data_IF_380406769618
#
_entry.id   IF_380406769618
#
_cell.length_a   1.000
_cell.length_b   1.000
_cell.length_c   1.000
_cell.angle_alpha   90.00
_cell.angle_beta   90.00
_cell.angle_gamma   90.00
#
_symmetry.space_group_name_H-M   'P 1'
#
loop_
_entity.id
_entity.type
_entity.pdbx_description
1 polymer ?
#
# COMPACT_ATOMS: atom_id res chain seq x y z
N UNK A 1 18.44 -17.22 19.71
CA UNK A 1 19.12 -16.90 18.67
C UNK A 1 18.46 -16.46 17.40
N UNK A 2 18.30 -14.78 17.39
CA UNK A 2 17.34 -14.42 16.56
C UNK A 2 17.86 -14.88 15.03
N UNK A 3 16.94 -15.57 14.47
CA UNK A 3 16.96 -16.18 13.22
C UNK A 3 16.27 -14.58 12.13
N UNK A 4 17.47 -14.18 11.33
CA UNK A 4 17.05 -12.79 10.29
C UNK A 4 16.57 -13.76 9.21
N UNK A 5 15.84 -13.06 8.85
CA UNK A 5 15.22 -13.75 7.08
C UNK A 5 14.97 -12.34 6.16
N UNK A 6 16.00 -12.50 4.91
CA UNK A 6 16.13 -11.74 4.34
C UNK A 6 15.66 -12.25 2.77
N UNK A 7 14.97 -11.33 2.67
CA UNK A 7 14.40 -11.30 0.72
C UNK A 7 15.04 -10.57 0.45
N UNK A 8 15.76 -10.37 -0.84
CA UNK A 8 16.76 -10.20 -1.66
C UNK A 8 16.25 -9.47 -2.74
N UNK A 9 16.41 -8.22 -2.80
CA UNK A 9 16.17 -7.02 -3.82
C UNK A 9 17.20 -7.47 -4.72
N UNK A 10 17.19 -6.60 -5.99
CA UNK A 10 18.05 -6.85 -6.80
C UNK A 10 19.16 -5.62 -6.72
N UNK A 11 20.25 -5.97 -6.37
CA UNK A 11 21.31 -5.13 -5.81
C UNK A 11 21.27 -5.44 -4.11
N UNK A 12 22.09 -5.64 -3.37
CA UNK A 12 22.33 -5.77 -2.30
C UNK A 12 22.31 -4.89 -1.36
N UNK A 13 21.41 -2.97 -1.22
CA UNK A 13 20.90 -2.96 -0.51
C UNK A 13 20.29 -3.43 1.04
N UNK A 14 21.08 -2.75 2.00
CA UNK A 14 20.26 -3.22 3.13
C UNK A 14 18.69 -3.17 3.07
N UNK A 15 17.78 -3.87 3.98
CA UNK A 15 16.06 -3.87 3.87
C UNK A 15 16.09 -2.34 4.63
N UNK A 16 14.56 -1.93 3.07
CA UNK A 16 14.38 -0.63 4.25
C UNK A 16 13.66 -0.40 5.20
N UNK A 17 14.36 0.02 6.57
CA UNK A 17 13.46 -0.20 8.05
C UNK A 17 12.87 0.99 7.90
N UNK A 18 11.10 1.02 8.09
CA UNK A 18 10.91 2.55 8.63
C UNK A 18 9.85 1.75 10.21
N UNK A 19 9.33 3.03 10.40
CA UNK A 19 8.60 3.18 11.43
C UNK A 19 7.16 3.53 11.41
N UNK A 20 6.10 3.06 11.82
CA UNK A 20 4.71 3.35 10.92
C UNK A 20 4.07 3.74 13.02
N UNK A 21 3.66 5.39 12.34
CA UNK A 21 2.73 5.75 13.98
C UNK A 21 1.77 5.37 13.61
N UNK A 22 1.24 4.79 14.91
CA UNK A 22 -0.36 4.70 14.94
C UNK A 22 -0.83 5.88 14.93
N UNK A 23 -2.54 5.88 14.27
CA UNK A 23 -2.67 6.77 14.09
C UNK A 23 -4.14 6.90 15.64
N UNK A 24 -3.77 8.59 16.00
CA UNK A 24 -4.94 8.57 17.47
C UNK A 24 -5.95 9.63 16.24
N UNK A 25 -7.51 9.48 17.05
CA UNK A 25 -8.01 8.28 17.23
C UNK A 25 -7.73 6.95 16.26
N UNK A 26 -7.67 6.22 16.60
CA UNK A 26 -7.85 4.82 16.42
C UNK A 26 -8.75 4.38 15.65
N UNK A 27 -8.51 4.17 13.99
CA UNK A 27 -9.65 4.00 13.15
C UNK A 27 -9.21 2.93 12.41
N UNK A 28 -10.32 2.30 11.32
CA UNK A 28 -10.40 1.34 10.24
C UNK A 28 -8.85 1.52 9.40
N UNK A 29 -8.62 2.63 9.40
CA UNK A 29 -7.85 2.52 7.79
C UNK A 29 -6.02 3.01 8.85
N UNK A 30 -6.09 1.98 10.37
CA UNK A 30 -5.04 2.99 11.03
C UNK A 30 -4.13 1.60 10.60
N UNK A 31 -2.87 1.51 10.23
CA UNK A 31 -1.91 0.16 9.27
C UNK A 31 -1.66 -0.41 10.56
N UNK A 32 -1.00 0.57 11.82
CA UNK A 32 -0.60 -0.36 13.00
C UNK A 32 -1.90 -1.28 13.49
N UNK A 33 -3.18 -0.47 14.22
CA UNK A 33 -3.75 -1.66 14.48
C UNK A 33 -4.47 -2.80 13.58
N UNK A 34 -4.61 -2.31 12.60
CA UNK A 34 -4.74 -2.87 11.36
C UNK A 34 -3.90 -4.70 10.81
N UNK A 35 -2.38 -4.13 11.10
CA UNK A 35 -1.35 -5.26 11.24
C UNK A 35 -1.56 -5.93 12.35
N UNK A 36 -1.57 -5.41 13.81
CA UNK A 36 -1.79 -6.14 15.08
C UNK A 36 -2.70 -7.08 15.21
N UNK A 37 -4.22 -6.69 14.51
CA UNK A 37 -5.15 -7.36 14.53
C UNK A 37 -5.17 -8.53 13.67
N UNK A 38 -4.05 -8.58 12.12
CA UNK A 38 -4.22 -9.12 11.08
C UNK A 38 -3.02 -10.26 11.52
N UNK A 39 -1.77 -10.15 12.05
CA UNK A 39 -0.95 -11.00 13.16
C UNK A 39 -1.51 -11.91 14.31
N UNK A 40 -2.74 -11.25 14.84
CA UNK A 40 -3.21 -12.10 16.25
C UNK A 40 -4.57 -13.01 15.22
N UNK A 41 -5.13 -12.56 14.08
CA UNK A 41 -5.78 -13.58 13.57
C UNK A 41 -5.53 -14.72 13.03
N UNK A 42 -3.92 -14.55 12.32
CA UNK A 42 -3.41 -15.13 11.68
C UNK A 42 -2.31 -16.09 12.13
N UNK A 43 -2.34 -16.00 13.12
CA UNK A 43 -1.08 -16.33 14.31
C UNK A 43 -1.33 -18.32 13.84
N UNK A 44 -2.33 -18.55 14.03
CA UNK A 44 -2.44 -20.44 14.44
C UNK A 44 -2.69 -20.93 12.86
N UNK A 45 -2.40 -19.88 11.51
CA UNK A 45 -2.43 -20.94 10.60
C UNK A 45 -0.81 -20.33 10.20
N UNK A 46 0.27 -19.96 10.94
CA UNK A 46 1.96 -20.01 10.81
C UNK A 46 2.14 -21.25 11.33
N UNK A 47 1.77 -21.84 11.64
CA UNK A 47 2.75 -23.04 12.27
C UNK A 47 2.55 -24.17 11.27
N UNK A 48 4.02 -24.33 11.27
CA UNK A 48 4.47 -25.41 10.48
C UNK A 48 5.06 -24.62 9.02
N UNK A 49 4.35 -23.28 8.61
CA UNK A 49 5.02 -22.23 7.79
C UNK A 49 6.30 -22.33 7.75
N UNK A 50 7.58 -22.51 7.15
CA UNK A 50 9.18 -22.77 6.90
C UNK A 50 9.07 -20.87 6.00
N UNK A 51 8.40 -19.82 6.54
CA UNK A 51 8.26 -18.20 5.90
C UNK A 51 8.18 -17.25 6.36
N UNK A 52 8.90 -16.33 6.25
CA UNK A 52 8.98 -14.94 7.29
C UNK A 52 8.10 -14.22 6.06
N UNK A 53 7.43 -14.08 5.11
CA UNK A 53 6.15 -13.68 4.99
C UNK A 53 5.14 -13.59 5.86
N UNK A 54 5.25 -12.13 5.56
CA UNK A 54 3.99 -11.53 6.20
C UNK A 54 2.65 -12.07 5.72
N UNK A 55 2.36 -11.97 4.21
CA UNK A 55 1.13 -12.54 4.02
C UNK A 55 0.60 -13.60 3.93
N UNK A 56 -0.55 -14.60 4.42
CA UNK A 56 -1.00 -15.74 4.01
C UNK A 56 -2.14 -15.85 3.23
N UNK A 57 -2.07 -16.84 2.21
CA UNK A 57 -3.32 -16.81 1.64
C UNK A 57 -4.66 -16.91 2.17
N UNK A 58 -5.54 -16.26 1.71
CA UNK A 58 -7.18 -16.86 2.46
C UNK A 58 -7.67 -18.10 2.38
N UNK A 59 -7.26 -18.64 1.58
CA UNK A 59 -7.51 -20.22 1.30
C UNK A 59 -6.32 -21.23 2.11
N UNK A 60 -6.73 -22.13 2.94
CA UNK A 60 -6.06 -23.34 3.23
C UNK A 60 -5.41 -23.99 2.03
N UNK A 61 -4.39 -24.64 2.12
CA UNK A 61 -3.54 -24.47 3.56
C UNK A 61 -3.18 -23.47 3.70
N UNK A 62 -3.54 -21.92 4.01
CA UNK A 62 -2.76 -20.75 4.18
C UNK A 62 -1.49 -20.30 4.11
N UNK A 63 -0.82 -20.57 2.65
CA UNK A 63 0.76 -20.55 2.45
C UNK A 63 1.09 -18.81 2.47
N UNK A 64 2.17 -19.12 2.17
CA UNK A 64 2.39 -17.47 2.18
C UNK A 64 2.27 -17.24 0.39
N UNK A 65 1.68 -15.83 0.56
CA UNK A 65 1.80 -15.15 -0.99
C UNK A 65 2.63 -14.03 -1.26
N UNK A 66 3.10 -13.77 -2.56
CA UNK A 66 3.82 -12.82 -3.52
C UNK A 66 3.13 -12.01 -3.51
N UNK A 67 4.18 -10.91 -4.19
CA UNK A 67 3.42 -9.75 -4.72
C UNK A 67 2.08 -9.80 -6.19
N UNK A 68 2.54 -10.98 -6.48
CA UNK A 68 1.59 -11.06 -7.72
C UNK A 68 0.06 -11.56 -7.35
N UNK A 69 -0.12 -12.42 -5.87
CA UNK A 69 -1.52 -12.04 -5.32
C UNK A 69 -2.34 -10.90 -4.37
N UNK A 70 -0.90 -10.46 -3.98
CA UNK A 70 -1.26 -9.23 -3.55
C UNK A 70 -1.55 -8.25 -4.31
N UNK A 71 -1.40 -7.77 -5.59
CA UNK A 71 -1.55 -7.31 -6.41
C UNK A 71 -2.79 -7.28 -7.22
N UNK A 72 -3.40 -8.22 -7.21
CA UNK A 72 -4.67 -9.19 -7.50
C UNK A 72 -5.48 -8.76 -6.80
N UNK A 73 -5.44 -8.71 -5.68
CA UNK A 73 -6.34 -8.26 -4.15
C UNK A 73 -6.50 -6.92 -4.13
N UNK A 74 -5.26 -6.33 -4.35
CA UNK A 74 -5.34 -4.64 -4.19
C UNK A 74 -6.81 -4.56 -5.29
N UNK A 75 -6.09 -4.94 -6.35
CA UNK A 75 -7.46 -4.46 -7.65
C UNK A 75 -8.01 -5.20 -7.64
N UNK A 76 -8.70 -6.15 -7.30
CA UNK A 76 -10.23 -6.33 -6.91
C UNK A 76 -10.80 -5.69 -5.64
N UNK A 77 -9.67 -4.73 -4.48
CA UNK A 77 -10.55 -4.10 -4.05
C UNK A 77 -10.70 -2.79 -4.21
N UNK A 78 -9.93 -2.49 -5.46
CA UNK A 78 -10.06 -0.97 -6.16
C UNK A 78 -11.28 -1.36 -7.04
N UNK A 79 -12.13 -2.43 -7.64
CA UNK A 79 -13.03 -2.85 -8.48
C UNK A 79 -14.03 -2.88 -7.56
N UNK A 80 -14.39 -3.19 -5.95
CA UNK A 80 -15.46 -3.63 -5.20
C UNK A 80 -15.96 -2.08 -4.41
N UNK A 81 -14.75 -1.13 -4.57
CA UNK A 81 -14.88 0.51 -4.36
C UNK A 81 -15.46 0.99 -5.36
N UNK A 82 -15.83 0.76 -6.76
CA UNK A 82 -16.13 0.91 -7.92
C UNK A 82 -15.47 2.09 -8.42
N UNK A 83 -14.06 2.30 -8.43
CA UNK A 83 -12.96 2.27 -9.02
C UNK A 83 -12.33 1.68 -10.65
N UNK A 84 -12.66 2.05 -11.75
CA UNK A 84 -12.46 1.76 -12.96
C UNK A 84 -11.16 0.77 -13.01
N UNK A 85 -11.10 -0.16 -12.95
CA UNK A 85 -9.73 -1.00 -12.80
C UNK A 85 -9.55 -1.17 -14.32
N UNK A 86 -9.93 -1.13 -15.19
CA UNK A 86 -9.38 -0.63 -16.57
C UNK A 86 -8.34 0.57 -16.91
N UNK A 87 -8.57 1.40 -15.75
CA UNK A 87 -7.57 2.61 -15.79
C UNK A 87 -7.01 2.08 -15.16
N UNK A 88 -7.35 1.74 -13.64
CA UNK A 88 -6.04 1.53 -12.49
C UNK A 88 -6.27 0.58 -11.80
N UNK A 89 -4.91 0.53 -11.71
CA UNK A 89 -4.41 -0.55 -11.02
C UNK A 89 -3.58 -0.62 -9.85
N UNK A 90 -3.61 -1.99 -8.80
CA UNK A 90 -2.74 -1.77 -7.97
C UNK A 90 -2.06 -0.98 -7.90
N UNK A 91 -0.73 -0.64 -8.83
CA UNK A 91 -0.02 0.23 -8.46
C UNK A 91 -0.50 1.40 -8.40
N UNK A 92 -1.49 2.00 -9.15
CA UNK A 92 -2.44 3.53 -8.79
C UNK A 92 -2.36 3.79 -7.59
N UNK A 93 -2.66 2.80 -6.99
CA UNK A 93 -2.76 3.06 -5.02
C UNK A 93 -1.02 4.22 -4.80
N UNK A 94 -0.36 3.55 -5.65
CA UNK A 94 1.27 4.36 -4.75
C UNK A 94 1.37 4.93 -5.76
N UNK A 95 0.54 5.78 -6.53
CA UNK A 95 0.92 7.58 -7.17
C UNK A 95 0.26 7.54 -6.58
N UNK A 96 -1.61 7.34 -6.53
CA UNK A 96 -2.55 8.36 -5.41
C UNK A 96 -1.51 8.97 -4.30
N UNK A 97 -1.51 7.67 -3.18
CA UNK A 97 -0.84 8.53 -2.07
C UNK A 97 0.08 9.35 -2.30
N UNK A 98 1.40 9.16 -2.77
CA UNK A 98 2.53 10.21 -3.37
C UNK A 98 2.15 11.65 -4.29
N UNK A 99 1.23 11.46 -4.78
CA UNK A 99 0.52 12.84 -5.39
C UNK A 99 -0.59 13.44 -3.99
N UNK A 100 -1.13 12.56 -3.18
CA UNK A 100 -1.77 13.16 -2.31
C UNK A 100 -0.84 13.60 -1.24
N UNK A 101 0.35 13.63 -0.96
CA UNK A 101 1.57 13.63 0.19
C UNK A 101 2.00 15.02 -0.95
N UNK A 102 2.04 14.96 -1.82
CA UNK A 102 2.73 16.39 -2.43
C UNK A 102 1.54 17.53 -2.34
N UNK A 103 0.40 16.98 -2.45
CA UNK A 103 -0.32 18.29 -2.60
C UNK A 103 -0.43 18.98 -0.80
N UNK A 104 -0.33 17.59 0.32
CA UNK A 104 -0.32 18.42 1.42
C UNK A 104 0.82 19.10 1.75
N UNK A 105 1.65 19.12 0.86
CA UNK A 105 3.19 20.28 1.09
C UNK A 105 4.38 19.26 1.52
N UNK A 106 3.92 18.13 1.56
CA UNK A 106 5.69 17.40 1.75
C UNK A 106 6.69 17.59 0.81
N UNK A 107 7.78 17.80 1.21
CA UNK A 107 9.10 18.24 0.08
C UNK A 107 8.98 16.88 -0.84
N UNK A 108 9.78 17.42 -1.79
CA UNK A 108 10.11 16.65 -3.16
C UNK A 108 11.06 15.54 -2.49
N UNK A 109 11.94 15.77 -1.70
CA UNK A 109 12.58 15.03 -1.14
C UNK A 109 12.39 14.03 -0.44
N UNK A 110 11.33 14.42 0.47
CA UNK A 110 10.57 13.37 1.08
C UNK A 110 9.83 12.37 0.53
N UNK A 111 9.09 13.02 -0.96
CA UNK A 111 8.26 12.28 -1.60
C UNK A 111 9.94 10.86 -2.24
N UNK A 112 10.64 11.17 -2.88
CA UNK A 112 11.42 10.61 -3.64
C UNK A 112 12.02 9.48 -2.27
N UNK A 113 12.14 9.97 -1.23
CA UNK A 113 12.93 9.08 -0.02
C UNK A 113 11.21 8.04 0.15
N UNK A 114 10.77 8.53 0.69
CA UNK A 114 9.50 7.93 0.77
C UNK A 114 9.02 6.56 0.13
N UNK A 115 9.49 6.93 -1.56
CA UNK A 115 8.47 6.26 -2.51
C UNK A 115 9.81 5.73 -3.18
N UNK A 116 10.97 5.77 -3.26
CA UNK A 116 11.75 5.27 -3.35
C UNK A 116 12.45 5.13 -4.79
N UNK A 117 11.89 6.28 -5.56
CA UNK A 117 12.28 6.63 -6.38
C UNK A 117 13.86 7.68 -6.64
N UNK A 118 14.71 7.36 -7.76
CA UNK A 118 16.01 7.75 -8.22
C UNK A 118 15.89 9.23 -8.32
N UNK A 119 14.99 9.35 -8.91
CA UNK A 119 14.72 11.22 -9.40
C UNK A 119 13.42 11.51 -8.93
N UNK A 120 13.06 12.75 -9.53
CA UNK A 120 11.79 13.53 -9.45
C UNK A 120 11.34 13.59 -10.56
N UNK A 121 11.96 13.46 -11.94
CA UNK A 121 11.31 13.53 -12.82
C UNK A 121 10.73 11.52 -13.18
N UNK A 122 10.99 10.66 -12.69
CA UNK A 122 10.86 9.64 -12.37
C UNK A 122 9.25 9.78 -11.66
N UNK A 123 9.24 9.86 -10.53
CA UNK A 123 7.67 10.49 -9.74
C UNK A 123 6.89 11.35 -10.33
N UNK A 124 7.36 12.86 -10.95
CA UNK A 124 6.72 13.57 -12.18
C UNK A 124 5.72 13.00 -13.20
N UNK A 125 6.62 12.40 -13.61
CA UNK A 125 6.05 11.33 -15.06
C UNK A 125 5.50 10.29 -14.72
N UNK A 126 5.34 9.59 -13.83
CA UNK A 126 4.61 8.37 -13.58
C UNK A 126 3.68 7.83 -12.75
N UNK A 127 3.77 8.82 -11.29
CA UNK A 127 3.40 8.92 -10.54
C UNK A 127 2.30 10.01 -9.99
N UNK A 128 2.95 11.48 -9.96
CA UNK A 128 2.19 12.43 -9.82
C UNK A 128 0.83 12.25 -10.75
N UNK A 129 -0.39 12.16 -10.09
CA UNK A 129 -1.23 12.82 -10.84
C UNK A 129 -2.04 13.74 -10.03
N UNK A 130 -2.56 15.14 -11.05
CA UNK A 130 -3.45 16.06 -11.07
C UNK A 130 -4.84 15.35 -10.76
N UNK A 131 -5.30 15.54 -8.88
CA UNK A 131 -6.90 15.89 -8.95
C UNK A 131 -7.44 16.26 -10.47
N UNK A 132 -8.17 15.98 -11.10
CA UNK A 132 -8.97 16.95 -12.27
C UNK A 132 -10.36 17.26 -10.86
N UNK A 133 -10.27 18.36 -10.66
CA UNK A 133 -11.38 18.92 -10.24
C UNK A 133 -12.67 18.78 -11.51
N UNK A 134 -13.11 17.74 -11.36
CA UNK A 134 -14.53 17.67 -12.41
C UNK A 134 -15.41 18.66 -12.02
N UNK A 135 -16.01 19.51 -12.71
CA UNK A 135 -16.59 20.73 -12.55
C UNK A 135 -17.81 20.06 -12.19
N UNK A 136 -18.31 18.67 -12.68
CA UNK A 136 -19.89 18.02 -12.48
C UNK A 136 -19.71 17.48 -10.98
N UNK A 137 -19.08 17.03 -10.30
CA UNK A 137 -19.31 16.88 -8.73
C UNK A 137 -19.74 18.26 -7.80
N UNK A 138 -20.12 19.24 -8.30
CA UNK A 138 -20.51 20.26 -7.41
C UNK A 138 -22.45 20.38 -7.91
N UNK A 139 -22.74 19.46 -8.91
CA UNK A 139 -24.00 20.00 -9.19
C UNK A 139 -25.44 19.06 -8.61
N UNK A 140 -24.94 17.91 -7.50
CA UNK A 140 -26.07 17.45 -6.67
C UNK A 140 -25.81 17.45 -5.60
N UNK A 141 -25.73 18.25 -4.67
CA UNK A 141 -26.00 18.16 -3.56
C UNK A 141 -26.63 19.76 -2.85
N UNK A 142 -26.89 20.79 -3.95
CA UNK A 142 -28.58 21.83 -3.58
C UNK A 142 -29.32 21.19 -4.68
N UNK A 143 -30.43 20.18 -4.24
CA UNK A 143 -31.87 19.39 -4.94
C UNK A 143 -32.88 18.24 -4.08
N UNK A 144 -32.95 18.76 -3.19
CA UNK A 144 -34.37 18.92 -2.56
C UNK A 144 -34.14 18.55 -0.79
#
# INVERSE_FOLDING_TARGET
>A
IPSEAAEVQRGGAPLHVFSLKRLVPVSRVCPVATLEAYLLISDQFRKGIQSDSLFLSLRAPHHSVGASTLSRWLKATLEETGIDTSIYSAHSTRGASASKAADSGMSIEGILRMGSWSSESTFTRFYRRQIELSLEANTLVLGR
#
